data_IF_341855235143
#
_entry.id   IF_341855235143
#
_cell.length_a   1.000
_cell.length_b   1.000
_cell.length_c   1.000
_cell.angle_alpha   90.00
_cell.angle_beta   90.00
_cell.angle_gamma   90.00
#
_symmetry.space_group_name_H-M   'P 1'
#
loop_
_entity.id
_entity.type
_entity.pdbx_description
1 polymer ?
#
# COMPACT_ATOMS: atom_id res chain seq x y z
N UNK A 1 77.35 -3.87 36.62
CA UNK A 1 76.05 -4.79 35.95
C UNK A 1 75.16 -4.63 37.20
N UNK A 2 75.90 -4.73 38.36
CA UNK A 2 74.73 -5.41 39.31
C UNK A 2 73.75 -4.13 39.20
N UNK A 3 74.21 -2.97 39.73
CA UNK A 3 73.02 -1.72 39.59
C UNK A 3 71.73 -2.25 38.58
N UNK A 4 72.14 -2.37 37.25
CA UNK A 4 70.65 -2.36 36.70
C UNK A 4 70.23 -3.45 36.56
N UNK A 5 70.78 -4.76 37.22
CA UNK A 5 70.19 -5.61 37.35
C UNK A 5 69.27 -5.97 38.32
N UNK A 6 69.21 -5.26 39.42
CA UNK A 6 68.50 -5.01 40.62
C UNK A 6 67.58 -4.21 40.38
N UNK A 7 67.30 -2.89 39.49
CA UNK A 7 66.49 -2.31 39.09
C UNK A 7 65.55 -2.53 38.15
N UNK A 8 65.93 -3.01 37.54
CA UNK A 8 64.92 -4.24 36.54
C UNK A 8 64.20 -5.97 37.06
N UNK A 9 65.13 -6.02 38.40
CA UNK A 9 64.05 -7.23 39.20
C UNK A 9 63.19 -6.32 40.05
N UNK A 10 63.36 -5.14 40.53
CA UNK A 10 62.39 -4.92 41.56
C UNK A 10 61.52 -4.08 40.40
N UNK A 11 61.36 -4.04 39.71
CA UNK A 11 60.38 -3.50 38.43
C UNK A 11 59.75 -4.42 38.35
N UNK A 12 60.08 -5.63 37.76
CA UNK A 12 59.42 -6.80 37.48
C UNK A 12 58.85 -7.52 38.62
N UNK A 13 59.22 -7.45 40.49
CA UNK A 13 58.40 -7.86 41.52
C UNK A 13 57.56 -6.93 41.66
N UNK A 14 57.29 -5.42 41.52
CA UNK A 14 56.29 -4.57 41.22
C UNK A 14 55.22 -4.68 40.28
N UNK A 15 55.27 -5.19 38.82
CA UNK A 15 54.68 -5.85 38.08
C UNK A 15 53.92 -7.37 38.73
N UNK A 16 54.55 -8.36 39.27
CA UNK A 16 54.22 -9.05 39.42
C UNK A 16 52.78 -9.07 40.74
N UNK A 17 53.35 -8.11 41.92
CA UNK A 17 52.21 -7.65 42.76
C UNK A 17 51.30 -7.31 42.27
N UNK A 18 50.90 -6.35 41.07
CA UNK A 18 50.11 -5.80 40.56
C UNK A 18 49.33 -7.37 40.03
N UNK A 19 49.81 -7.66 39.34
CA UNK A 19 49.00 -8.93 38.87
C UNK A 19 48.74 -10.04 39.62
N UNK A 20 49.29 -10.33 40.84
CA UNK A 20 48.60 -11.08 41.71
C UNK A 20 47.70 -10.89 42.35
N UNK A 21 47.55 -9.26 42.78
CA UNK A 21 46.37 -8.47 42.91
C UNK A 21 45.11 -8.37 42.10
N UNK A 22 45.28 -8.54 40.76
CA UNK A 22 44.24 -8.55 39.98
C UNK A 22 43.97 -9.89 40.12
N UNK A 23 44.48 -11.25 40.12
CA UNK A 23 44.16 -12.35 39.64
C UNK A 23 43.90 -12.73 41.36
N UNK A 24 43.25 -12.20 42.15
CA UNK A 24 43.43 -12.95 43.29
C UNK A 24 44.53 -14.09 43.74
N UNK A 25 45.74 -13.95 43.61
CA UNK A 25 46.72 -14.70 43.80
C UNK A 25 47.38 -14.71 45.10
N UNK A 26 47.54 -15.55 46.26
CA UNK A 26 48.11 -15.11 47.79
C UNK A 26 49.91 -14.91 47.44
N UNK A 27 50.74 -15.37 46.53
CA UNK A 27 51.99 -15.14 46.08
C UNK A 27 52.89 -13.70 46.36
N UNK A 28 53.70 -13.98 47.28
CA UNK A 28 54.28 -12.03 47.82
C UNK A 28 55.52 -12.63 46.60
N UNK A 29 55.52 -11.07 45.58
CA UNK A 29 56.63 -11.31 44.77
C UNK A 29 58.19 -10.88 45.67
N UNK A 30 57.85 -10.54 47.07
CA UNK A 30 58.91 -10.72 47.67
C UNK A 30 59.67 -11.64 47.96
N UNK A 31 59.32 -12.90 47.19
CA UNK A 31 60.31 -14.18 47.35
C UNK A 31 60.66 -14.48 46.19
N UNK A 32 60.93 -13.50 45.04
CA UNK A 32 61.64 -13.72 43.94
C UNK A 32 62.61 -13.15 43.71
N UNK A 33 63.95 -13.72 44.16
CA UNK A 33 65.70 -13.00 44.07
C UNK A 33 65.69 -12.57 43.23
N UNK A 34 66.05 -12.98 41.88
CA UNK A 34 66.58 -12.77 40.91
C UNK A 34 65.53 -11.90 39.29
N UNK A 35 66.23 -11.60 38.46
CA UNK A 35 65.61 -11.49 37.36
C UNK A 35 64.55 -12.21 36.73
N UNK A 36 65.40 -13.60 36.40
CA UNK A 36 64.97 -14.71 35.59
C UNK A 36 63.94 -15.45 36.44
N UNK A 37 64.10 -15.20 37.83
CA UNK A 37 62.42 -15.82 38.55
C UNK A 37 61.37 -15.27 38.15
N UNK A 38 61.55 -14.05 38.33
CA UNK A 38 60.19 -12.95 38.28
C UNK A 38 60.24 -13.49 36.57
N UNK A 39 60.70 -13.52 36.11
CA UNK A 39 60.29 -13.41 33.94
C UNK A 39 59.65 -15.08 33.95
N UNK A 40 60.76 -16.14 34.95
CA UNK A 40 59.64 -17.36 35.03
C UNK A 40 58.57 -17.43 35.28
N UNK A 41 58.22 -16.34 36.97
CA UNK A 41 56.73 -16.90 37.30
C UNK A 41 55.80 -15.90 36.27
N UNK A 42 56.27 -14.86 35.64
CA UNK A 42 55.34 -14.12 34.28
C UNK A 42 54.83 -15.00 33.50
N UNK A 43 56.02 -15.60 32.91
CA UNK A 43 55.62 -16.61 31.88
C UNK A 43 54.88 -17.99 32.21
N UNK A 44 54.71 -17.98 33.85
CA UNK A 44 54.00 -19.58 33.85
C UNK A 44 52.51 -18.78 34.02
N UNK A 45 52.43 -17.79 34.30
CA UNK A 45 51.13 -17.50 34.68
C UNK A 45 50.23 -17.18 33.45
N UNK A 46 51.21 -16.94 32.83
CA UNK A 46 50.74 -16.53 31.26
C UNK A 46 50.30 -17.66 30.37
N UNK A 47 51.02 -18.50 30.62
CA UNK A 47 50.63 -20.16 30.54
C UNK A 47 49.36 -20.76 30.95
N UNK A 48 49.34 -20.64 32.42
CA UNK A 48 48.10 -20.66 33.34
C UNK A 48 46.66 -20.24 31.98
N UNK A 49 46.82 -18.77 32.45
CA UNK A 49 45.83 -18.02 31.53
C UNK A 49 45.42 -18.60 30.12
N UNK A 50 46.55 -18.68 29.73
CA UNK A 50 46.32 -18.87 28.00
C UNK A 50 45.95 -20.85 27.91
N UNK A 51 45.90 -21.39 28.84
CA UNK A 51 45.66 -22.48 28.48
C UNK A 51 44.43 -23.32 30.03
N UNK A 52 43.71 -21.68 30.74
CA UNK A 52 42.67 -21.83 31.01
C UNK A 52 41.73 -21.47 30.45
N UNK A 53 40.58 -22.18 29.61
CA UNK A 53 39.36 -22.61 28.61
C UNK A 53 38.35 -22.05 29.76
N UNK A 54 38.50 -22.61 30.87
CA UNK A 54 37.23 -22.11 31.37
C UNK A 54 36.80 -20.54 31.49
N UNK A 55 37.50 -19.87 31.54
CA UNK A 55 37.08 -18.09 31.06
C UNK A 55 36.52 -17.99 29.62
N UNK A 56 36.74 -18.35 29.15
CA UNK A 56 36.76 -18.97 27.16
C UNK A 56 35.16 -19.63 26.93
N UNK A 57 35.21 -20.56 27.41
CA UNK A 57 34.11 -21.28 27.80
C UNK A 57 32.44 -20.66 27.86
N UNK A 58 32.59 -20.36 28.72
CA UNK A 58 31.27 -19.17 29.22
C UNK A 58 31.00 -18.42 28.08
N UNK A 59 31.91 -17.51 27.92
CA UNK A 59 31.70 -16.37 27.06
C UNK A 59 31.35 -16.83 25.25
N UNK A 60 31.82 -18.37 25.23
CA UNK A 60 31.48 -18.58 24.11
C UNK A 60 29.76 -19.90 24.06
N UNK A 61 29.13 -20.25 25.03
CA UNK A 61 28.60 -20.10 25.15
C UNK A 61 27.71 -19.64 25.09
N UNK A 62 27.39 -17.96 25.78
CA UNK A 62 26.84 -16.84 25.72
C UNK A 62 26.87 -16.24 24.12
N UNK A 63 27.89 -16.45 23.58
CA UNK A 63 27.83 -16.04 21.55
C UNK A 63 27.10 -16.59 21.07
N UNK A 64 27.12 -18.23 21.30
CA UNK A 64 26.65 -19.05 20.97
C UNK A 64 24.85 -19.03 20.33
N UNK A 65 24.80 -19.16 22.06
CA UNK A 65 22.86 -18.17 22.12
C UNK A 65 22.96 -17.44 21.73
N UNK A 66 23.28 -16.13 21.48
CA UNK A 66 23.23 -14.73 21.25
C UNK A 66 23.09 -15.06 19.54
N UNK A 67 23.85 -16.07 18.90
CA UNK A 67 23.56 -16.17 17.42
C UNK A 67 22.63 -16.90 17.24
N UNK A 68 22.28 -17.71 18.05
CA UNK A 68 20.51 -18.22 17.80
C UNK A 68 19.68 -17.61 17.88
N UNK A 69 19.91 -16.79 18.86
CA UNK A 69 18.73 -15.87 18.76
C UNK A 69 18.64 -14.58 17.95
N UNK A 70 19.63 -14.21 17.37
CA UNK A 70 19.71 -13.52 15.89
C UNK A 70 19.85 -14.16 15.00
N UNK A 71 19.58 -15.14 14.68
CA UNK A 71 19.13 -16.25 13.53
C UNK A 71 17.59 -16.39 13.84
N UNK A 72 16.92 -16.63 15.13
CA UNK A 72 15.42 -16.65 15.02
C UNK A 72 14.95 -15.42 14.59
N UNK A 73 15.19 -14.23 15.36
CA UNK A 73 15.30 -12.97 14.89
C UNK A 73 14.94 -12.58 13.73
N UNK A 74 15.97 -13.02 12.48
CA UNK A 74 16.31 -12.24 11.13
C UNK A 74 15.43 -13.28 10.65
N UNK A 75 15.11 -14.80 10.82
CA UNK A 75 13.99 -15.38 9.88
C UNK A 75 12.70 -15.08 10.26
N UNK A 76 12.28 -15.11 11.58
CA UNK A 76 10.86 -14.21 12.13
C UNK A 76 10.70 -13.02 10.81
N UNK A 77 11.79 -11.82 10.86
CA UNK A 77 11.30 -10.48 10.26
C UNK A 77 11.57 -11.09 8.61
N UNK A 78 12.45 -12.26 8.26
CA UNK A 78 11.83 -12.31 6.38
C UNK A 78 10.60 -12.56 6.64
N UNK A 79 9.97 -13.86 7.15
CA UNK A 79 8.50 -14.46 7.19
C UNK A 79 7.42 -13.34 7.14
N UNK A 80 8.04 -12.17 8.07
CA UNK A 80 6.98 -10.81 8.18
C UNK A 80 6.65 -10.23 7.38
N UNK A 81 8.32 -9.87 6.64
CA UNK A 81 8.64 -9.16 5.59
C UNK A 81 7.49 -9.61 4.31
N UNK A 82 7.76 -11.22 3.46
CA UNK A 82 7.50 -11.88 3.31
C UNK A 82 5.58 -11.47 2.94
N UNK A 83 4.93 -12.09 4.16
CA UNK A 83 3.92 -11.61 4.63
C UNK A 83 3.36 -10.14 4.42
N UNK A 84 3.53 -8.95 4.58
CA UNK A 84 3.61 -7.81 4.00
C UNK A 84 3.80 -7.61 2.76
N UNK A 85 4.71 -8.29 1.81
CA UNK A 85 4.56 -8.26 0.93
C UNK A 85 3.36 -8.52 -0.19
N UNK A 86 2.65 -9.55 0.24
CA UNK A 86 1.79 -10.67 -0.27
C UNK A 86 0.78 -9.95 -0.13
N UNK A 87 0.50 -9.05 1.02
CA UNK A 87 -0.28 -8.11 1.81
C UNK A 87 -0.38 -7.13 0.38
N UNK A 88 0.51 -6.38 0.46
CA UNK A 88 0.78 -5.17 -0.28
C UNK A 88 0.16 -6.11 -1.67
N UNK A 89 0.53 -6.86 -2.41
CA UNK A 89 0.26 -7.06 -4.15
C UNK A 89 -1.33 -7.11 -3.76
N UNK A 90 -2.02 -8.27 -2.53
CA UNK A 90 -3.46 -8.49 -2.55
C UNK A 90 -4.34 -7.00 -2.44
N UNK A 91 -3.60 -6.20 -1.91
CA UNK A 91 -4.13 -4.68 -1.94
C UNK A 91 -4.32 -3.79 -3.03
N UNK A 92 -3.24 -3.89 -3.62
CA UNK A 92 -3.05 -3.69 -5.47
C UNK A 92 -3.93 -4.19 -6.50
N UNK A 93 -4.23 -5.12 -5.97
CA UNK A 93 -5.19 -6.30 -7.10
C UNK A 93 -6.71 -5.62 -6.45
N UNK A 94 -7.16 -5.78 -4.89
CA UNK A 94 -8.58 -5.25 -5.08
C UNK A 94 -8.88 -3.70 -5.46
N UNK A 95 -7.90 -2.94 -5.13
CA UNK A 95 -7.71 -1.44 -5.46
C UNK A 95 -8.15 -1.09 -6.86
N UNK A 96 -7.42 -1.62 -7.55
CA UNK A 96 -7.23 -1.91 -9.13
C UNK A 96 -9.06 -2.49 -9.79
N UNK A 97 -9.52 -3.24 -8.68
CA UNK A 97 -10.64 -4.44 -8.99
C UNK A 97 -12.13 -3.01 -8.70
N UNK A 98 -11.61 -2.47 -7.57
CA UNK A 98 -12.94 -1.24 -7.11
C UNK A 98 -12.87 -0.12 -8.14
N UNK A 99 -11.47 0.30 -8.71
CA UNK A 99 -11.55 1.20 -9.36
C UNK A 99 -12.08 0.58 -11.13
N UNK A 100 -12.09 -0.32 -11.46
CA UNK A 100 -12.61 -1.23 -12.36
C UNK A 100 -14.33 -1.15 -12.28
N UNK A 101 -14.81 -1.06 -11.14
CA UNK A 101 -15.76 -1.59 -11.17
C UNK A 101 -16.68 0.17 -10.93
N UNK A 102 -16.29 0.75 -10.41
CA UNK A 102 -16.48 2.19 -10.19
C UNK A 102 -16.17 2.82 -11.42
N UNK A 103 -15.59 2.46 -12.54
CA UNK A 103 -15.50 3.22 -13.77
C UNK A 103 -16.85 3.04 -14.71
N UNK A 104 -17.13 1.06 -14.49
CA UNK A 104 -18.34 0.58 -15.36
C UNK A 104 -19.36 0.92 -15.00
N UNK A 105 -19.59 1.41 -13.49
CA UNK A 105 -20.96 1.84 -13.34
C UNK A 105 -21.15 3.07 -13.62
N UNK A 106 -20.40 4.16 -13.78
CA UNK A 106 -19.94 5.16 -14.17
C UNK A 106 -20.53 5.36 -15.85
N UNK A 107 -19.68 4.85 -16.39
CA UNK A 107 -19.86 4.13 -17.61
C UNK A 107 -21.86 4.13 -18.11
N UNK A 108 -21.67 3.22 -17.16
CA UNK A 108 -23.46 2.59 -17.52
C UNK A 108 -24.45 3.69 -16.90
N UNK A 109 -24.20 4.40 -16.13
CA UNK A 109 -24.66 5.95 -15.33
C UNK A 109 -25.21 6.62 -16.38
N UNK A 110 -23.66 7.25 -17.25
CA UNK A 110 -23.37 7.95 -18.67
C UNK A 110 -24.33 7.85 -19.88
N UNK A 111 -24.43 6.34 -20.21
CA UNK A 111 -25.13 5.31 -21.03
C UNK A 111 -27.07 5.84 -20.97
N UNK A 112 -27.43 5.38 -19.52
CA UNK A 112 -28.44 5.10 -19.43
C UNK A 112 -29.00 7.26 -19.62
N UNK A 113 -28.28 7.92 -19.29
CA UNK A 113 -28.83 9.28 -19.11
C UNK A 113 -28.74 10.02 -20.27
N UNK A 114 -28.04 9.22 -21.44
CA UNK A 114 -28.40 9.87 -22.86
C UNK A 114 -28.95 9.06 -23.65
N UNK A 115 -29.63 7.67 -23.45
CA UNK A 115 -30.55 6.86 -23.67
C UNK A 115 -31.89 7.50 -23.52
N UNK A 116 -31.93 8.08 -22.21
CA UNK A 116 -33.46 9.04 -21.32
C UNK A 116 -33.53 10.15 -22.05
N UNK A 117 -32.75 10.86 -22.37
CA UNK A 117 -32.55 12.06 -23.10
C UNK A 117 -32.77 12.05 -24.36
N UNK A 118 -32.31 11.02 -25.34
CA UNK A 118 -32.85 10.70 -26.22
C UNK A 118 -34.54 10.02 -26.41
N UNK A 119 -34.44 9.24 -25.49
CA UNK A 119 -36.01 8.90 -25.66
C UNK A 119 -37.10 9.81 -25.38
N UNK A 120 -36.83 10.72 -24.50
CA UNK A 120 -37.49 12.14 -24.15
C UNK A 120 -37.26 13.05 -25.13
N UNK A 121 -36.27 13.27 -26.02
CA UNK A 121 -36.26 13.62 -27.16
C UNK A 121 -37.39 13.92 -28.19
N UNK A 122 -37.29 12.42 -28.76
CA UNK A 122 -38.41 11.92 -29.42
C UNK A 122 -39.68 11.64 -29.29
N UNK A 123 -39.61 11.47 -27.96
CA UNK A 123 -41.22 11.24 -27.36
C UNK A 123 -42.09 12.82 -27.25
N UNK A 124 -41.54 13.63 -26.90
CA UNK A 124 -41.84 15.29 -26.90
C UNK A 124 -41.48 15.81 -28.23
N UNK A 125 -40.87 15.25 -29.32
CA UNK A 125 -41.20 15.71 -31.29
C UNK A 125 -42.30 15.04 -31.73
N UNK A 126 -42.61 13.54 -31.32
CA UNK A 126 -43.86 12.68 -31.17
C UNK A 126 -44.76 13.64 -30.83
N UNK A 127 -45.13 13.77 -29.71
CA UNK A 127 -46.11 14.23 -29.09
C UNK A 127 -46.34 15.69 -29.53
N UNK A 128 -45.82 16.22 -30.18
CA UNK A 128 -45.46 17.46 -30.92
C UNK A 128 -46.23 17.46 -32.48
N UNK A 129 -45.58 16.31 -33.30
CA UNK A 129 -46.14 16.22 -34.87
C UNK A 129 -47.41 15.64 -34.79
N UNK A 130 -48.15 15.02 -33.59
CA UNK A 130 -49.23 14.64 -33.30
C UNK A 130 -50.24 15.23 -33.40
N UNK A 131 -50.07 16.39 -32.40
CA UNK A 131 -50.66 17.34 -32.47
C UNK A 131 -50.63 18.35 -32.82
N UNK A 132 -49.91 18.88 -33.67
CA UNK A 132 -50.16 19.53 -35.01
C UNK A 132 -50.68 18.72 -36.02
N UNK A 133 -50.66 17.43 -36.44
CA UNK A 133 -51.71 16.62 -37.00
C UNK A 133 -52.85 17.21 -37.02
N UNK A 134 -53.28 16.65 -36.01
CA UNK A 134 -54.72 17.00 -35.48
C UNK A 134 -55.31 18.28 -35.47
N UNK A 135 -53.79 18.98 -34.93
CA UNK A 135 -54.96 20.90 -35.36
C UNK A 135 -54.65 21.44 -36.35
N UNK A 136 -53.82 20.61 -37.52
CA UNK A 136 -54.21 20.86 -39.17
C UNK A 136 -55.33 20.15 -39.49
N UNK A 137 -55.81 18.87 -39.53
CA UNK A 137 -56.84 18.02 -39.99
C UNK A 137 -57.90 18.83 -39.33
N UNK A 138 -57.98 18.65 -38.20
CA UNK A 138 -59.34 19.57 -37.51
C UNK A 138 -59.43 21.20 -38.57
N UNK A 139 -58.57 21.71 -38.73
CA UNK A 139 -58.91 22.90 -39.52
C UNK A 139 -59.35 22.86 -40.91
N UNK A 140 -58.54 21.39 -41.34
CA UNK A 140 -58.90 21.44 -42.95
C UNK A 140 -60.30 20.61 -43.03
N UNK A 141 -60.63 19.48 -42.29
CA UNK A 141 -62.12 19.66 -42.08
C UNK A 141 -63.07 20.50 -41.71
N UNK A 142 -62.85 21.64 -40.86
CA UNK A 142 -63.56 22.39 -41.05
C UNK A 142 -63.56 23.53 -41.76
N UNK A 143 -62.69 23.49 -42.73
CA UNK A 143 -62.52 24.62 -44.34
C UNK A 143 -63.70 23.43 -45.06
N UNK A 144 -63.13 22.51 -45.50
CA UNK A 144 -64.03 21.61 -46.38
C UNK A 144 -65.52 21.60 -45.68
N UNK A 145 -66.11 21.49 -44.71
CA UNK A 145 -67.40 21.93 -44.13
C UNK A 145 -68.10 23.07 -44.54
N UNK A 146 -67.09 24.18 -44.33
CA UNK A 146 -67.68 25.56 -45.11
C UNK A 146 -67.74 25.65 -46.62
N UNK A 147 -66.89 25.21 -47.39
CA UNK A 147 -67.08 24.94 -48.39
C UNK A 147 -68.08 24.52 -49.17
N UNK A 148 -68.04 23.12 -48.44
CA UNK A 148 -69.74 22.27 -48.67
C UNK A 148 -70.57 22.88 -48.13
N UNK A 149 -70.57 23.42 -47.55
CA UNK A 149 -72.03 24.38 -47.11
C UNK A 149 -72.25 25.53 -48.34
N UNK A 150 -71.34 26.61 -48.23
CA UNK A 150 -71.17 27.49 -49.60
C UNK A 150 -71.72 27.01 -50.82
N UNK A 151 -70.98 25.79 -51.30
CA UNK A 151 -71.39 25.07 -52.82
C UNK A 151 -72.90 24.78 -52.69
N UNK A 152 -73.28 24.01 -51.63
CA UNK A 152 -74.76 23.97 -51.13
C UNK A 152 -76.42 24.79 -51.36
N UNK A 153 -75.17 26.20 -50.95
CA UNK A 153 -76.34 27.75 -50.87
C UNK A 153 -76.67 27.94 -52.41
N UNK A 154 -75.00 27.85 -52.95
CA UNK A 154 -75.02 28.43 -54.38
C UNK A 154 -76.03 27.68 -55.80
N UNK A 155 -76.10 26.87 -54.91
CA UNK A 155 -76.69 25.40 -55.91
C UNK A 155 -78.31 26.14 -55.40
N UNK A 156 -78.69 26.21 -54.57
CA UNK A 156 -80.21 26.23 -54.16
C UNK A 156 -80.43 27.70 -54.51
N UNK A 157 -79.55 28.73 -53.99
CA UNK A 157 -79.57 29.66 -55.26
C UNK A 157 -80.15 29.49 -56.79
N UNK A 158 -79.26 28.64 -57.06
CA UNK A 158 -79.42 28.58 -58.56
C UNK A 158 -80.49 28.06 -59.07
N UNK A 159 -80.75 27.02 -58.48
CA UNK A 159 -82.00 26.29 -58.63
C UNK A 159 -83.31 27.55 -58.35
N UNK A 160 -83.19 28.06 -57.53
CA UNK A 160 -84.55 29.39 -57.30
C UNK A 160 -84.59 30.21 -58.10
N UNK A 161 -83.33 30.35 -58.40
CA UNK A 161 -82.99 31.60 -59.95
C UNK A 161 -83.86 30.84 -61.14
N UNK A 162 -83.59 29.75 -61.41
CA UNK A 162 -83.75 28.64 -62.66
C UNK A 162 -85.15 28.81 -62.39
N UNK A 163 -85.79 28.23 -61.24
CA UNK A 163 -87.36 27.95 -61.33
C UNK A 163 -88.16 29.52 -61.43
N UNK A 164 -87.53 30.32 -61.23
CA UNK A 164 -88.26 32.03 -61.58
C UNK A 164 -88.20 32.40 -62.58
N UNK A 165 -87.31 32.08 -63.47
CA UNK A 165 -86.72 31.89 -65.15
C UNK A 165 -88.17 30.80 -65.79
N UNK A 166 -87.98 29.81 -65.09
CA UNK A 166 -89.24 29.17 -65.87
C UNK A 166 -90.67 29.74 -65.44
N UNK A 167 -91.14 30.39 -64.80
CA UNK A 167 -92.31 30.92 -65.08
C UNK A 167 -92.46 32.41 -66.35
#
# INVERSE_FOLDING_TARGET
>A
MVHKQMQTRDYLRNLVSKINKTSEVSFKSSKLNSKEECEKYILNLIKDLKNNPGNNKAYIKEINELKEEIEILNNNLLAKNKEKANLKDKFEKLEAERVFYITQAKEAGEKREEAEKEKEYYRNHAKYWNKSFYDTDNKLTRAENLNFFFGALVFVEALSIAMLIWK
#
